data_IF_160157582294
#
_entry.id   IF_160157582294
#
_cell.length_a   1.000
_cell.length_b   1.000
_cell.length_c   1.000
_cell.angle_alpha   90.00
_cell.angle_beta   90.00
_cell.angle_gamma   90.00
#
_symmetry.space_group_name_H-M   'P 1'
#
loop_
_entity.id
_entity.type
_entity.pdbx_description
1 polymer ?
#
# COMPACT_ATOMS: atom_id res chain seq x y z
N UNK A 1 10.40 -19.51 -4.47
CA UNK A 1 9.43 -19.56 -3.37
C UNK A 1 7.74 -18.81 -3.15
N UNK A 2 7.06 -19.01 -3.36
CA UNK A 2 5.86 -17.97 -3.98
C UNK A 2 5.36 -18.01 -2.11
N UNK A 3 5.28 -16.90 -1.78
CA UNK A 3 4.61 -16.08 -0.27
C UNK A 3 3.25 -15.81 -0.32
N UNK A 4 2.23 -16.60 0.21
CA UNK A 4 1.41 -15.66 0.11
C UNK A 4 1.05 -15.13 1.61
N UNK A 5 0.25 -13.52 1.64
CA UNK A 5 -0.53 -13.38 3.03
C UNK A 5 -1.98 -13.45 2.73
N UNK A 6 -2.79 -13.53 3.59
CA UNK A 6 -4.11 -13.18 3.06
C UNK A 6 -4.49 -12.51 4.20
N UNK A 7 -5.38 -11.39 3.88
CA UNK A 7 -5.60 -9.88 4.54
C UNK A 7 -6.66 -10.48 5.20
N UNK A 8 -7.58 -10.99 4.47
CA UNK A 8 -9.21 -11.26 4.89
C UNK A 8 -9.14 -12.79 3.51
N UNK A 9 -10.94 -12.93 3.93
CA UNK A 9 -11.42 -13.72 2.80
C UNK A 9 -11.55 -12.90 1.33
N UNK A 10 -11.65 -11.61 1.06
CA UNK A 10 -11.93 -11.40 -0.39
C UNK A 10 -10.22 -11.06 -0.99
N UNK A 11 -9.25 -10.35 0.26
CA UNK A 11 -7.91 -9.90 0.13
C UNK A 11 -6.71 -10.71 0.35
N UNK A 12 -6.11 -10.87 -0.44
CA UNK A 12 -4.73 -11.31 -0.54
C UNK A 12 -3.52 -10.75 -1.63
N UNK A 13 -2.41 -11.17 -0.72
CA UNK A 13 -0.83 -10.64 -1.28
C UNK A 13 -0.64 -12.27 -1.63
N UNK A 14 0.28 -11.95 -3.26
CA UNK A 14 1.21 -13.25 -3.17
C UNK A 14 2.67 -12.80 -3.91
N UNK A 15 3.51 -12.94 -3.47
CA UNK A 15 5.12 -12.21 -3.94
C UNK A 15 5.56 -13.57 -5.15
N UNK A 16 5.41 -13.11 -6.52
CA UNK A 16 5.49 -13.77 -7.30
C UNK A 16 6.35 -12.79 -8.80
N UNK A 17 7.58 -14.18 -8.74
CA UNK A 17 8.17 -13.57 -9.43
C UNK A 17 9.19 -12.02 -8.95
N UNK A 18 9.61 -12.36 -7.51
CA UNK A 18 9.52 -10.80 -7.16
C UNK A 18 9.19 -9.72 -7.42
N UNK A 19 7.75 -9.79 -7.73
CA UNK A 19 6.67 -9.07 -7.89
C UNK A 19 5.66 -9.15 -6.72
N UNK A 20 5.21 -7.95 -6.28
CA UNK A 20 3.95 -8.15 -5.34
C UNK A 20 2.16 -8.35 -5.81
N UNK A 21 1.82 -9.05 -6.25
CA UNK A 21 0.82 -9.60 -6.64
C UNK A 21 -0.46 -9.39 -5.81
N UNK A 22 -1.04 -8.40 -6.01
CA UNK A 22 -2.67 -8.50 -5.18
C UNK A 22 -3.75 -8.76 -5.83
N UNK A 23 -4.49 -9.82 -5.08
CA UNK A 23 -5.72 -10.52 -5.57
C UNK A 23 -6.80 -9.70 -4.21
N UNK A 24 -8.00 -9.78 -5.26
CA UNK A 24 -8.97 -9.20 -5.13
C UNK A 24 -10.75 -10.49 -5.08
N UNK A 25 -11.20 -11.42 -4.46
CA UNK A 25 -12.02 -12.07 -4.61
C UNK A 25 -10.97 -13.20 -5.50
N UNK A 26 -9.76 -13.98 -5.81
CA UNK A 26 -9.29 -14.70 -6.45
C UNK A 26 -8.62 -14.21 -7.73
N UNK A 27 -8.98 -13.05 -7.79
CA UNK A 27 -9.08 -11.95 -9.22
C UNK A 27 -7.42 -11.19 -9.44
N UNK A 28 -6.69 -10.78 -9.97
CA UNK A 28 -5.59 -10.01 -10.04
C UNK A 28 -6.06 -8.48 -10.19
N UNK A 29 -5.44 -7.87 -9.19
CA UNK A 29 -5.73 -6.28 -8.81
C UNK A 29 -4.89 -5.67 -9.73
N UNK A 30 -4.83 -4.89 -10.61
CA UNK A 30 -3.76 -4.89 -11.64
C UNK A 30 -3.71 -2.96 -11.17
N UNK A 31 -4.01 -1.54 -10.43
CA UNK A 31 -3.86 -1.16 -9.49
C UNK A 31 -2.58 -0.79 -9.17
N UNK A 32 -1.61 0.67 -9.58
CA UNK A 32 -0.96 1.21 -8.84
C UNK A 32 -0.81 0.96 -7.50
N UNK A 33 0.30 0.27 -6.93
CA UNK A 33 0.65 0.64 -4.95
C UNK A 33 1.40 0.78 -4.50
N UNK A 34 1.24 2.51 -4.74
CA UNK A 34 2.37 3.51 -4.18
C UNK A 34 2.71 3.10 -2.70
N UNK A 35 3.85 3.13 -2.23
CA UNK A 35 4.86 2.95 -0.70
C UNK A 35 5.43 4.08 -0.43
N UNK A 36 4.75 4.69 0.57
CA UNK A 36 5.76 5.69 1.26
C UNK A 36 6.40 5.21 2.17
N UNK A 37 7.74 5.33 2.31
CA UNK A 37 8.92 4.85 2.82
C UNK A 37 9.96 5.84 3.72
N UNK A 38 10.51 6.50 3.04
CA UNK A 38 11.43 7.83 3.60
C UNK A 38 10.87 9.00 3.74
N UNK A 39 10.94 9.58 4.88
CA UNK A 39 10.37 10.93 5.23
C UNK A 39 11.88 11.46 5.05
N UNK A 40 12.21 12.79 4.51
CA UNK A 40 13.22 13.70 4.88
C UNK A 40 12.89 13.91 6.40
N UNK A 41 14.14 14.22 7.44
CA UNK A 41 14.40 14.60 8.44
C UNK A 41 14.10 16.13 8.32
N UNK A 42 13.74 16.89 7.47
CA UNK A 42 13.01 18.31 7.16
C UNK A 42 11.58 18.12 7.31
N UNK A 43 11.40 17.31 6.42
CA UNK A 43 9.67 16.92 6.35
C UNK A 43 9.28 16.07 7.60
N UNK A 44 9.92 15.93 8.65
CA UNK A 44 8.93 14.58 9.14
C UNK A 44 8.13 15.93 10.27
N UNK A 45 8.09 17.08 11.01
CA UNK A 45 7.43 17.67 11.56
C UNK A 45 6.14 18.33 10.66
N UNK A 46 6.28 18.23 9.16
CA UNK A 46 4.98 18.99 8.24
C UNK A 46 4.18 17.09 8.19
N UNK A 47 4.92 16.07 8.02
CA UNK A 47 4.36 14.58 7.70
C UNK A 47 3.37 14.28 9.42
N UNK A 48 4.24 14.87 10.61
CA UNK A 48 3.52 14.32 11.86
C UNK A 48 2.34 14.64 11.90
N UNK A 49 1.67 16.02 11.34
CA UNK A 49 0.53 16.74 11.40
C UNK A 49 -0.21 16.09 10.41
N UNK A 50 -0.28 15.23 9.65
CA UNK A 50 -1.07 14.84 8.27
C UNK A 50 -2.36 13.98 8.90
N UNK A 51 -3.72 14.37 8.30
CA UNK A 51 -4.51 13.39 8.86
C UNK A 51 -4.62 12.19 7.89
N UNK A 52 -4.24 11.97 6.58
CA UNK A 52 -4.18 10.95 5.72
C UNK A 52 -2.71 10.45 4.87
N UNK A 53 -3.18 9.26 4.37
CA UNK A 53 -1.63 8.63 3.52
C UNK A 53 -1.79 10.10 2.38
N UNK A 54 -2.89 10.39 1.53
CA UNK A 54 -3.18 11.12 0.26
C UNK A 54 -2.26 12.78 0.92
N UNK A 55 -2.24 13.31 1.92
CA UNK A 55 -1.66 14.32 2.65
C UNK A 55 -0.30 14.65 2.35
N UNK A 56 0.37 13.41 3.28
CA UNK A 56 1.53 12.97 2.87
C UNK A 56 1.88 12.94 1.70
N UNK A 57 1.50 12.03 1.09
CA UNK A 57 2.03 11.80 -0.84
C UNK A 57 1.89 13.39 -1.07
N UNK A 58 1.29 14.11 -0.81
CA UNK A 58 1.18 16.05 -1.16
C UNK A 58 2.81 16.25 -0.58
N UNK A 59 2.78 16.29 0.28
CA UNK A 59 4.16 16.83 1.41
C UNK A 59 5.49 16.51 0.35
N UNK A 60 5.50 15.11 0.38
CA UNK A 60 6.61 14.61 0.40
C UNK A 60 7.48 14.39 -1.34
N UNK A 61 6.61 15.36 -2.14
CA UNK A 61 6.44 15.10 -3.61
C UNK A 61 6.95 13.57 -4.33
N UNK A 62 6.15 13.66 -5.51
CA UNK A 62 6.31 12.50 -5.95
C UNK A 62 7.82 11.89 -6.39
N UNK A 63 8.70 12.40 -5.61
CA UNK A 63 10.41 11.86 -5.57
C UNK A 63 10.61 10.63 -5.40
N UNK A 64 9.93 9.60 -4.48
CA UNK A 64 9.71 8.69 -3.84
C UNK A 64 9.00 7.46 -4.96
N UNK A 65 9.33 7.20 -6.17
CA UNK A 65 9.10 6.38 -6.62
C UNK A 65 10.59 5.17 -6.63
N UNK A 66 9.59 4.27 -6.55
CA UNK A 66 10.05 2.30 -5.70
C UNK A 66 11.84 2.27 -6.49
N UNK A 67 12.37 3.35 -7.44
CA UNK A 67 13.22 2.73 -8.07
C UNK A 67 14.22 3.45 -7.15
N UNK A 68 14.20 4.21 -6.37
CA UNK A 68 15.48 4.94 -5.33
C UNK A 68 16.06 4.25 -4.17
N UNK A 69 15.24 3.56 -3.37
CA UNK A 69 15.44 2.82 -2.17
C UNK A 69 16.04 1.66 -2.51
N UNK A 70 16.34 0.72 -3.35
CA UNK A 70 16.78 -0.57 -3.50
C UNK A 70 16.08 -1.33 -2.39
N UNK A 71 15.01 -1.67 -2.20
CA UNK A 71 13.76 -1.94 -1.09
C UNK A 71 14.39 -3.33 -1.95
N UNK A 72 14.45 -4.38 -0.99
CA UNK A 72 14.42 -6.22 -1.44
C UNK A 72 12.65 -6.14 -1.88
N UNK A 73 12.65 -7.40 -3.07
CA UNK A 73 11.12 -7.50 -3.14
C UNK A 73 10.50 -8.09 -1.69
N UNK A 74 10.84 -8.83 -1.51
CA UNK A 74 10.27 -9.03 0.40
C UNK A 74 10.05 -8.12 1.59
N UNK A 75 10.83 -7.26 1.39
CA UNK A 75 10.68 -6.17 2.24
C UNK A 75 9.46 -4.88 1.69
N UNK A 76 9.32 -5.25 0.66
CA UNK A 76 8.47 -4.27 -0.06
C UNK A 76 7.32 -5.13 0.08
N UNK A 77 7.22 -6.37 -0.43
CA UNK A 77 5.88 -7.08 -0.16
C UNK A 77 5.50 -7.74 1.15
N UNK A 78 5.91 -7.25 2.50
CA UNK A 78 5.83 -6.98 3.84
C UNK A 78 5.29 -5.87 4.10
N UNK A 79 5.71 -4.52 3.26
CA UNK A 79 5.09 -3.12 3.93
C UNK A 79 4.16 -2.97 3.34
N UNK A 80 3.45 -3.85 1.61
CA UNK A 80 2.24 -4.23 1.04
C UNK A 80 1.53 -4.88 2.33
N UNK A 81 1.64 -5.82 2.29
CA UNK A 81 0.93 -6.66 3.93
C UNK A 81 0.72 -6.05 4.84
N UNK A 82 1.35 -5.25 5.58
CA UNK A 82 1.22 -4.29 6.68
C UNK A 82 0.28 -3.07 6.47
N UNK A 83 0.34 -2.76 5.16
CA UNK A 83 -0.59 -1.74 4.87
C UNK A 83 -1.97 -2.00 4.29
N UNK A 84 -2.20 -3.10 4.01
CA UNK A 84 -3.20 -3.35 3.57
C UNK A 84 -4.13 -4.15 4.57
N UNK A 85 -3.46 -4.72 5.69
CA UNK A 85 -4.10 -5.66 7.29
C UNK A 85 -4.47 -4.46 7.58
N UNK A 86 -3.10 -2.82 8.20
CA UNK A 86 -4.22 -2.06 8.82
C UNK A 86 -5.17 -1.47 8.61
N UNK A 87 -5.52 -0.94 6.80
CA UNK A 87 -6.54 -0.66 6.27
C UNK A 87 -7.87 -1.75 6.69
N UNK A 88 -7.62 -3.05 6.75
CA UNK A 88 -8.95 -3.82 6.60
C UNK A 88 -8.86 -3.88 8.19
N UNK A 89 -8.20 -3.80 8.65
CA UNK A 89 -7.98 -3.84 10.65
C UNK A 89 -8.85 -2.48 11.14
N UNK A 90 -8.95 -1.36 10.30
CA UNK A 90 -9.07 -0.15 10.97
C UNK A 90 -10.68 0.19 10.02
N UNK A 91 -11.10 -0.92 9.46
CA UNK A 91 -12.81 -0.68 9.13
C UNK A 91 -12.63 0.10 7.46
N UNK A 92 -11.59 -0.49 7.02
CA UNK A 92 -11.22 0.51 5.51
C UNK A 92 -11.36 2.37 5.45
N UNK A 93 -10.62 2.34 6.55
CA UNK A 93 -10.50 3.84 6.82
C UNK A 93 -9.56 4.57 5.50
N UNK A 94 -9.99 5.30 4.87
CA UNK A 94 -9.61 5.58 3.56
C UNK A 94 -8.55 6.93 3.78
N UNK A 95 -8.12 7.17 5.54
CA UNK A 95 -6.80 7.76 5.36
C UNK A 95 -5.87 7.17 5.47
N UNK A 96 -5.66 5.91 5.91
CA UNK A 96 -4.61 4.92 6.55
C UNK A 96 -4.22 3.85 4.63
N UNK A 97 -4.87 4.25 3.37
CA UNK A 97 -4.15 3.88 2.25
C UNK A 97 -4.57 4.86 1.23
N UNK A 98 -3.64 5.22 0.75
CA UNK A 98 -3.39 6.60 -0.49
C UNK A 98 -5.06 5.88 -1.47
N UNK A 99 -5.73 7.37 -2.28
CA UNK A 99 -6.79 7.13 -2.80
C UNK A 99 -7.16 6.14 -4.00
N UNK A 100 -5.72 5.91 -4.86
CA UNK A 100 -5.93 5.43 -5.93
C UNK A 100 -5.68 4.09 -5.65
N UNK A 101 -5.69 3.55 -5.10
CA UNK A 101 -5.50 2.12 -4.41
C UNK A 101 -7.19 1.99 -3.32
N UNK A 102 -7.00 2.97 -2.41
CA UNK A 102 -8.16 2.62 -1.63
C UNK A 102 -9.94 2.30 -2.22
N UNK A 103 -10.18 3.83 -3.05
CA UNK A 103 -11.28 3.86 -3.45
C UNK A 103 -11.66 2.94 -4.42
N UNK A 104 -10.64 2.49 -5.55
CA UNK A 104 -11.09 1.32 -6.42
C UNK A 104 -11.28 -0.24 -5.79
N UNK A 105 -10.38 -0.66 -4.53
CA UNK A 105 -10.47 -1.83 -3.94
C UNK A 105 -12.12 -1.16 -2.73
N UNK A 106 -12.53 -0.10 -2.52
CA UNK A 106 -13.40 -0.76 -1.73
C UNK A 106 -14.95 -0.85 -3.40
N UNK A 107 -14.90 -0.38 -4.43
CA UNK A 107 -15.45 -0.23 -5.36
C UNK A 107 -15.72 -2.12 -6.01
N UNK A 108 -14.75 -2.60 -6.02
CA UNK A 108 -14.76 -3.68 -6.15
C UNK A 108 -15.11 -4.85 -4.83
N UNK A 109 -14.91 -4.65 -3.72
CA UNK A 109 -15.73 -5.04 -2.84
C UNK A 109 -16.96 -4.64 -2.44
N UNK A 110 -17.28 -4.10 -3.20
CA UNK A 110 -19.22 -3.43 -2.96
C UNK A 110 -19.92 -3.95 -4.32
N UNK A 111 -19.15 -4.43 -4.61
CA UNK A 111 -19.86 -4.66 -6.17
C UNK A 111 -20.46 -6.64 -5.70
#
# INVERSE_FOLDING_TARGET
>A
MVKEFRVNNLISLRLEDNKTILYVNNQEFKQCKYLLLDIPDDEIEDVQEVKSIDEAAEILDNSMEYDKLGILPEEEFTAHCSNLQAWVENHYNTDLLHRNLAFPLLKILSE
#
